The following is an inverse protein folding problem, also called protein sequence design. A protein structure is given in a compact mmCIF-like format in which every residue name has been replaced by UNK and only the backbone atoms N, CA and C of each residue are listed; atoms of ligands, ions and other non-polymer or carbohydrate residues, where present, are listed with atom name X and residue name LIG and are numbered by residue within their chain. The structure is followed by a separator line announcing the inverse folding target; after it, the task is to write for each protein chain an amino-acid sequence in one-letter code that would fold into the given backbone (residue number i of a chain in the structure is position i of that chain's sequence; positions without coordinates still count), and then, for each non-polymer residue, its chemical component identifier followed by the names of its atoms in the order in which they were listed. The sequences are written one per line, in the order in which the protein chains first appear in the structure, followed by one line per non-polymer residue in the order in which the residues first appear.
data_IF_156869340413
#
_entry.id   IF_156869340413
#
_cell.length_a   1.000
_cell.length_b   1.000
_cell.length_c   1.000
_cell.angle_alpha   90.00
_cell.angle_beta   90.00
_cell.angle_gamma   90.00
#
_symmetry.space_group_name_H-M   'P 1'
#
loop_
_entity.id
_entity.type
_entity.pdbx_description
1 polymer ?
#
# COMPACT_ATOMS: atom_id res chain seq x y z
N UNK A 1 -27.44 9.42 10.92
CA UNK A 1 -26.68 8.15 10.93
C UNK A 1 -27.26 7.05 9.94
N UNK A 2 -26.49 6.90 8.91
CA UNK A 2 -27.33 5.89 8.18
C UNK A 2 -26.35 4.38 8.57
N UNK A 3 -27.33 3.71 9.45
CA UNK A 3 -26.64 2.02 9.80
C UNK A 3 -26.23 1.41 8.45
N UNK A 4 -25.23 1.10 7.83
CA UNK A 4 -24.15 0.62 7.14
C UNK A 4 -24.56 -1.07 7.07
N UNK A 5 -24.71 -1.47 8.42
CA UNK A 5 -25.49 -2.75 9.09
C UNK A 5 -26.33 -3.46 8.03
N UNK A 6 -27.23 -2.92 7.32
CA UNK A 6 -28.15 -3.37 6.21
C UNK A 6 -27.74 -3.28 4.88
N UNK A 7 -26.64 -3.05 4.36
CA UNK A 7 -26.20 -3.66 3.16
C UNK A 7 -25.12 -5.10 3.33
N UNK A 8 -25.25 -5.81 2.02
CA UNK A 8 -24.52 -6.83 2.24
C UNK A 8 -23.02 -6.36 2.11
N UNK A 9 -22.84 -5.54 2.40
CA UNK A 9 -21.36 -4.93 2.13
C UNK A 9 -20.28 -5.18 3.58
N UNK A 10 -19.36 -5.99 3.27
CA UNK A 10 -18.25 -5.93 3.96
C UNK A 10 -17.30 -5.11 4.71
N UNK A 11 -17.53 -4.31 5.66
CA UNK A 11 -16.81 -3.11 6.25
C UNK A 11 -15.75 -3.52 7.60
N UNK A 12 -14.83 -3.11 6.86
CA UNK A 12 -13.50 -2.94 7.96
C UNK A 12 -13.45 -2.09 8.31
N UNK A 13 -13.17 -1.66 9.88
CA UNK A 13 -13.10 -0.79 10.48
C UNK A 13 -11.47 -0.06 11.06
N UNK A 14 -10.74 0.57 10.15
CA UNK A 14 -9.53 1.05 10.50
C UNK A 14 -9.18 2.36 11.34
N UNK A 15 -10.64 2.55 12.29
CA UNK A 15 -10.60 3.75 12.81
C UNK A 15 -10.01 3.34 14.64
N UNK A 16 -10.88 2.46 15.24
CA UNK A 16 -10.55 1.99 16.23
C UNK A 16 -8.74 0.82 16.49
N UNK A 17 -8.38 0.31 15.78
CA UNK A 17 -7.50 -0.58 15.68
C UNK A 17 -6.01 1.20 15.70
N UNK A 18 -6.72 2.05 14.67
CA UNK A 18 -5.54 2.91 14.97
C UNK A 18 -5.10 3.98 16.14
N UNK A 19 -6.48 4.25 17.16
CA UNK A 19 -6.54 4.83 17.85
C UNK A 19 -6.31 3.84 19.16
N UNK A 20 -6.33 2.87 19.29
CA UNK A 20 -5.59 1.71 20.50
C UNK A 20 -4.28 1.89 19.98
N UNK A 21 -3.44 2.06 18.87
CA UNK A 21 -2.16 2.15 18.57
C UNK A 21 -1.33 3.42 18.95
N UNK A 22 -2.34 4.06 18.55
CA UNK A 22 -2.05 5.84 18.93
C UNK A 22 -1.67 5.78 20.61
N UNK A 23 -2.65 5.23 21.05
CA UNK A 23 -2.37 5.41 22.43
C UNK A 23 -1.24 4.48 23.26
N UNK A 24 -1.18 3.42 22.26
CA UNK A 24 0.15 2.86 23.01
C UNK A 24 1.21 3.70 22.62
N UNK A 25 1.49 3.74 21.76
CA UNK A 25 2.85 4.27 21.15
C UNK A 25 2.89 5.85 22.10
N UNK A 26 1.97 6.63 22.62
CA UNK A 26 2.36 7.29 23.36
C UNK A 26 2.40 7.28 25.21
N UNK A 27 2.66 6.16 25.34
CA UNK A 27 3.09 5.31 26.30
C UNK A 27 4.19 6.03 26.54
N UNK A 28 5.32 5.71 25.24
CA UNK A 28 6.54 5.73 25.48
C UNK A 28 6.94 6.85 24.70
N UNK A 29 5.92 7.20 23.80
CA UNK A 29 6.68 8.35 22.78
C UNK A 29 5.59 9.53 23.16
N UNK A 30 5.66 10.35 23.64
CA UNK A 30 4.19 11.54 23.91
C UNK A 30 3.61 11.84 23.08
N UNK A 31 4.66 12.12 22.16
CA UNK A 31 4.54 13.38 21.07
C UNK A 31 3.79 12.26 19.89
N UNK A 32 3.83 11.06 19.53
CA UNK A 32 3.60 10.62 18.61
C UNK A 32 2.33 10.54 18.13
N UNK A 33 2.77 10.38 16.69
CA UNK A 33 1.32 11.07 15.71
C UNK A 33 1.65 10.27 14.01
N UNK A 34 1.01 9.16 13.84
CA UNK A 34 0.76 9.13 12.57
C UNK A 34 1.07 10.11 11.42
N UNK A 35 0.84 11.18 11.95
CA UNK A 35 0.63 12.73 10.93
C UNK A 35 1.40 13.76 11.40
N UNK A 36 2.62 13.72 11.62
CA UNK A 36 3.50 14.34 12.56
C UNK A 36 3.66 15.65 11.58
N UNK A 37 3.37 15.92 10.12
CA UNK A 37 3.71 16.85 9.45
C UNK A 37 2.45 17.60 8.81
N UNK A 38 1.21 17.04 9.01
CA UNK A 38 -0.12 17.29 8.53
C UNK A 38 -0.59 16.22 8.48
N UNK A 39 -2.18 15.97 7.65
CA UNK A 39 -3.28 15.33 7.74
C UNK A 39 -2.64 13.94 6.60
N UNK A 40 -1.46 13.80 5.93
CA UNK A 40 -0.75 12.98 5.54
C UNK A 40 -0.62 12.12 6.21
N UNK A 41 -0.84 10.59 5.93
CA UNK A 41 -0.10 9.65 6.53
C UNK A 41 1.10 9.08 6.45
N UNK A 42 2.12 9.12 6.98
CA UNK A 42 3.24 8.65 7.96
C UNK A 42 3.43 7.21 6.71
N UNK A 43 4.86 6.92 6.20
CA UNK A 43 5.22 5.70 6.11
C UNK A 43 4.98 4.70 7.10
N UNK A 44 4.38 5.11 8.52
CA UNK A 44 4.25 4.14 9.60
C UNK A 44 2.14 4.03 9.83
N UNK A 45 1.85 4.84 9.70
CA UNK A 45 0.50 4.99 9.64
C UNK A 45 -0.09 3.81 8.45
N UNK A 46 0.57 4.01 6.96
CA UNK A 46 0.22 3.45 6.24
C UNK A 46 0.32 1.72 5.95
N UNK A 47 1.36 1.79 6.66
CA UNK A 47 2.29 0.35 7.06
C UNK A 47 0.74 -0.43 8.16
N UNK A 48 0.67 0.44 9.22
CA UNK A 48 -0.64 0.02 9.96
C UNK A 48 -1.30 -0.31 9.62
N UNK A 49 -2.00 0.58 8.67
CA UNK A 49 -3.55 0.29 8.12
C UNK A 49 -3.46 -1.29 6.84
N UNK A 50 -2.38 -1.00 6.23
CA UNK A 50 -2.37 -2.45 5.55
C UNK A 50 -1.92 -3.82 6.14
N UNK A 51 -1.27 -3.89 7.51
CA UNK A 51 -1.27 -4.49 8.55
C UNK A 51 -2.66 -5.26 8.94
N UNK A 52 -3.88 -4.23 9.32
CA UNK A 52 -4.79 -4.73 9.88
C UNK A 52 -6.03 -4.77 8.90
N UNK A 53 -5.94 -3.98 7.63
CA UNK A 53 -6.82 -5.14 6.34
C UNK A 53 -5.92 -6.43 5.85
N UNK A 54 -4.76 -6.57 6.05
CA UNK A 54 -4.40 -8.12 5.28
C UNK A 54 -4.72 -8.97 6.81
N UNK A 55 -4.79 -8.93 8.06
CA UNK A 55 -5.23 -9.71 9.10
C UNK A 55 -6.71 -9.89 9.19
N UNK A 56 -7.53 -8.90 8.62
CA UNK A 56 -8.87 -8.25 8.06
C UNK A 56 -9.15 -9.86 7.46
N UNK A 57 -8.76 -10.05 6.24
CA UNK A 57 -8.64 -10.65 4.97
C UNK A 57 -8.46 -12.33 5.52
N UNK A 58 -7.90 -12.54 6.63
CA UNK A 58 -7.01 -13.88 6.89
C UNK A 58 -5.51 -14.36 7.00
N UNK A 59 -4.36 -13.37 6.39
CA UNK A 59 -3.39 -13.47 6.82
C UNK A 59 -2.71 -12.75 7.90
N UNK A 60 -3.04 -14.16 8.60
CA UNK A 60 -2.55 -14.39 10.22
C UNK A 60 -1.19 -13.91 10.47
N UNK A 61 -0.40 -14.84 9.83
CA UNK A 61 1.44 -14.26 9.61
C UNK A 61 2.22 -13.95 9.65
N UNK A 62 1.60 -11.89 9.40
CA UNK A 62 2.02 -10.99 9.46
C UNK A 62 1.86 -10.49 10.73
N UNK A 63 1.13 -10.55 11.62
CA UNK A 63 0.72 -10.48 12.58
C UNK A 63 1.92 -10.05 13.59
N UNK A 64 2.92 -10.51 13.93
CA UNK A 64 3.90 -10.07 14.20
C UNK A 64 5.00 -9.54 13.34
N UNK A 65 5.08 -9.34 12.41
CA UNK A 65 5.80 -8.19 11.58
C UNK A 65 5.76 -6.82 12.14
N UNK A 66 7.07 -6.20 12.36
CA UNK A 66 7.20 -4.60 12.80
C UNK A 66 7.65 -3.81 11.55
N UNK A 67 7.67 -4.35 9.83
CA UNK A 67 8.20 -3.73 8.85
C UNK A 67 7.81 -4.71 7.58
N UNK A 68 8.05 -3.93 6.44
CA UNK A 68 7.50 -4.37 5.49
C UNK A 68 8.63 -5.21 4.99
N UNK A 69 9.68 -5.56 5.58
CA UNK A 69 10.84 -6.30 4.64
C UNK A 69 10.94 -7.39 5.68
N UNK A 70 11.01 -7.59 6.99
CA UNK A 70 10.60 -8.64 7.68
C UNK A 70 9.42 -9.23 7.10
N UNK A 71 7.92 -8.51 6.87
CA UNK A 71 7.11 -9.31 6.16
C UNK A 71 7.33 -10.12 4.79
N UNK A 72 7.87 -9.15 4.12
CA UNK A 72 7.89 -9.88 2.74
C UNK A 72 9.05 -11.12 2.42
N UNK A 73 9.81 -11.14 3.33
CA UNK A 73 11.37 -11.98 3.69
C UNK A 73 10.29 -13.11 4.16
N UNK A 74 9.36 -13.57 4.80
CA UNK A 74 8.32 -14.33 5.18
C UNK A 74 8.00 -15.47 3.61
N UNK A 75 8.09 -14.80 2.28
CA UNK A 75 7.53 -14.91 1.28
C UNK A 75 8.79 -15.81 0.55
N UNK A 76 9.33 -16.90 -0.58
CA UNK A 76 9.86 -17.08 -1.72
C UNK A 76 9.72 -15.90 -2.40
N UNK A 77 10.62 -15.46 -3.01
CA UNK A 77 10.51 -13.90 -4.07
C UNK A 77 10.20 -13.14 -3.35
N UNK A 78 9.40 -12.79 -2.10
CA UNK A 78 8.75 -11.58 -1.59
C UNK A 78 9.11 -10.60 -2.15
N UNK A 79 10.51 -10.54 -1.83
CA UNK A 79 11.11 -8.74 -2.36
C UNK A 79 11.30 -8.65 -3.59
N UNK A 80 11.74 -9.74 -4.35
CA UNK A 80 11.49 -9.19 -5.72
C UNK A 80 10.17 -9.08 -6.31
N UNK A 81 9.56 -9.57 -5.79
CA UNK A 81 8.01 -9.23 -6.10
C UNK A 81 7.46 -8.07 -5.51
N UNK A 82 7.90 -7.51 -4.71
CA UNK A 82 7.65 -5.98 -4.25
C UNK A 82 8.53 -5.33 -5.07
N UNK A 83 9.66 -5.21 -5.52
CA UNK A 83 10.16 -4.50 -6.55
C UNK A 83 9.62 -4.29 -7.92
N UNK A 84 9.00 -5.30 -8.28
CA UNK A 84 8.23 -4.97 -9.56
C UNK A 84 6.70 -4.36 -9.38
N UNK A 85 6.16 -4.76 -8.36
CA UNK A 85 5.14 -3.80 -7.90
C UNK A 85 5.52 -2.35 -7.88
N UNK A 86 6.14 -2.42 -6.97
CA UNK A 86 6.84 -0.79 -7.35
C UNK A 86 6.92 0.04 -8.74
N UNK A 87 8.08 -1.07 -9.01
CA UNK A 87 7.95 -0.28 -10.66
C UNK A 87 7.12 -0.50 -12.07
N UNK A 88 5.63 -1.41 -11.44
CA UNK A 88 4.45 -0.84 -12.14
C UNK A 88 3.51 0.39 -11.59
N UNK A 89 3.80 0.32 -10.51
CA UNK A 89 2.53 1.62 -9.87
C UNK A 89 3.33 2.79 -10.77
N UNK A 90 5.16 2.45 -10.41
CA UNK A 90 5.62 4.12 -10.82
C UNK A 90 5.53 4.47 -12.35
N UNK A 91 4.96 3.25 -13.36
CA UNK A 91 4.77 3.29 -14.72
C UNK A 91 3.44 3.78 -14.64
N UNK A 92 2.34 3.27 -13.88
CA UNK A 92 0.66 3.62 -14.03
C UNK A 92 0.73 4.94 -13.52
N UNK A 93 1.72 5.61 -13.04
CA UNK A 93 1.37 6.82 -11.79
C UNK A 93 1.60 7.80 -13.08
N UNK A 94 3.17 7.61 -13.90
CA UNK A 94 3.37 8.75 -14.57
C UNK A 94 2.40 8.65 -15.36
N UNK A 95 2.20 7.47 -16.52
CA UNK A 95 1.21 7.35 -17.45
C UNK A 95 0.26 8.39 -17.49
N UNK A 96 -0.92 7.65 -15.84
CA UNK A 96 -2.03 8.32 -15.79
C UNK A 96 -1.60 10.12 -15.34
N UNK A 97 -0.77 10.94 -14.86
CA UNK A 97 -0.70 11.82 -14.76
C UNK A 97 -0.34 12.80 -15.79
N UNK A 98 0.44 12.20 -17.40
CA UNK A 98 0.40 12.53 -18.44
C UNK A 98 -1.12 12.51 -19.05
N UNK A 99 -1.60 11.03 -19.31
CA UNK A 99 -3.12 11.34 -19.95
C UNK A 99 -4.11 12.29 -19.33
N UNK A 100 -3.99 12.34 -18.08
CA UNK A 100 -4.70 13.30 -17.83
C UNK A 100 -4.45 14.98 -17.90
N UNK A 101 -2.85 15.33 -18.75
CA UNK A 101 -2.86 16.64 -18.62
C UNK A 101 -1.86 17.45 -17.86
N UNK A 102 -2.08 16.41 -16.66
CA UNK A 102 -0.99 17.21 -15.39
C UNK A 102 0.51 17.71 -15.69
N UNK A 103 0.77 19.13 -15.77
CA UNK A 103 1.99 19.52 -16.18
C UNK A 103 2.19 19.83 -14.65
N UNK A 104 3.26 18.79 -13.95
CA UNK A 104 3.48 18.92 -13.36
C UNK A 104 4.81 19.49 -13.76
N UNK A 105 5.67 20.73 -13.38
CA UNK A 105 7.18 20.99 -13.59
C UNK A 105 8.23 20.20 -13.02
N UNK A 106 8.69 19.45 -13.86
CA UNK A 106 9.82 17.83 -13.27
C UNK A 106 9.02 16.62 -13.44
N UNK A 107 8.29 16.17 -14.25
CA UNK A 107 7.86 14.90 -14.44
C UNK A 107 8.33 15.22 -15.96
N UNK A 108 9.30 14.54 -16.62
CA UNK A 108 9.66 13.95 -17.86
C UNK A 108 8.58 13.51 -18.20
N UNK A 109 7.53 14.39 -19.66
CA UNK A 109 6.69 13.77 -20.20
C UNK A 109 7.41 12.04 -20.35
N UNK A 110 5.88 11.62 -20.04
CA UNK A 110 6.39 10.06 -19.97
C UNK A 110 5.64 9.00 -21.63
N UNK A 111 6.28 7.93 -21.88
CA UNK A 111 5.81 7.01 -22.48
C UNK A 111 4.39 7.33 -22.89
N UNK A 112 3.28 7.02 -23.96
CA UNK A 112 2.22 7.17 -24.21
C UNK A 112 1.28 5.91 -23.48
N UNK A 113 0.17 5.90 -22.98
CA UNK A 113 -0.55 5.49 -22.13
C UNK A 113 -0.53 4.22 -22.96
N UNK A 114 -0.73 3.39 -24.25
CA UNK A 114 -0.26 1.94 -24.88
C UNK A 114 0.67 1.33 -24.46
N UNK A 115 1.65 2.39 -24.19
CA UNK A 115 3.61 2.24 -24.15
C UNK A 115 3.43 1.49 -22.48
N UNK A 116 3.08 2.60 -21.76
CA UNK A 116 2.87 2.34 -20.01
C UNK A 116 2.12 1.09 -20.19
N UNK A 117 0.81 0.69 -20.39
CA UNK A 117 -0.03 -0.50 -20.83
C UNK A 117 1.00 -1.96 -21.07
N UNK A 118 1.34 -1.67 -22.16
CA UNK A 118 2.52 -2.99 -22.32
C UNK A 118 3.55 -3.19 -21.34
N UNK A 119 4.09 -2.20 -20.75
CA UNK A 119 5.29 -2.28 -19.89
C UNK A 119 4.39 -3.07 -18.50
N UNK A 120 3.31 -2.53 -17.96
CA UNK A 120 2.49 -2.96 -17.08
C UNK A 120 2.30 -4.86 -17.26
N UNK A 121 2.00 -5.13 -18.47
CA UNK A 121 1.63 -6.33 -18.77
C UNK A 121 3.01 -7.25 -18.68
N UNK A 122 3.93 -6.78 -18.97
CA UNK A 122 5.42 -7.06 -19.02
C UNK A 122 5.38 -7.98 -17.53
N UNK A 123 5.65 -6.67 -16.64
CA UNK A 123 5.58 -6.86 -15.34
C UNK A 123 4.90 -7.95 -14.30
N UNK A 124 3.21 -7.74 -14.76
CA UNK A 124 2.38 -8.86 -14.72
C UNK A 124 2.76 -10.08 -14.60
N UNK A 125 3.05 -10.54 -15.93
CA UNK A 125 3.96 -11.77 -16.36
C UNK A 125 4.90 -12.18 -15.58
N UNK A 126 5.54 -11.48 -15.34
CA UNK A 126 7.05 -11.62 -14.59
C UNK A 126 6.53 -12.02 -12.88
N UNK A 127 5.54 -10.52 -12.63
CA UNK A 127 5.27 -11.33 -11.21
C UNK A 127 4.61 -13.08 -10.86
N UNK A 128 3.21 -12.80 -11.75
CA UNK A 128 2.79 -14.41 -11.67
C UNK A 128 3.81 -15.30 -12.35
N UNK A 129 4.67 -15.39 -13.01
CA UNK A 129 5.46 -16.28 -12.80
C UNK A 129 6.73 -16.91 -11.56
N UNK A 130 6.95 -15.25 -11.36
CA UNK A 130 7.72 -15.64 -9.53
C UNK A 130 6.77 -16.12 -8.65
N UNK A 131 5.73 -16.10 -8.70
CA UNK A 131 4.53 -16.62 -7.72
C UNK A 131 3.97 -17.78 -7.98
N UNK A 132 4.69 -18.83 -8.74
CA UNK A 132 4.36 -19.75 -9.47
C UNK A 132 5.18 -20.61 -9.44
N UNK A 133 6.44 -20.37 -9.36
CA UNK A 133 8.22 -20.83 -9.24
C UNK A 133 8.01 -21.86 -7.78
#
# INVERSE_FOLDING_TARGET
MVDIRQSQLEVVDLHIPMKKELKEQRLSHTDFSFSPNGPHPDKSRYLFMAKQLLLYVGYSEIAQSKDIKNTLMQFQKGMEVYELIQKRQQISKIAWLTATGLKRLRIKASLEWSEAEHQQNEINIEIETLLTE
#
